data_IF_663741647672
#
_entry.id   IF_663741647672
#
_cell.length_a   1.000
_cell.length_b   1.000
_cell.length_c   1.000
_cell.angle_alpha   90.00
_cell.angle_beta   90.00
_cell.angle_gamma   90.00
#
_symmetry.space_group_name_H-M   'P 1'
#
loop_
_entity.id
_entity.type
_entity.pdbx_description
1 polymer ?
#
# COMPACT_ATOMS: atom_id res chain seq x y z
N UNK A 1 -5.22 8.46 -20.39
CA UNK A 1 -5.14 8.35 -18.98
C UNK A 1 -6.28 6.98 -18.43
N UNK A 2 -7.02 6.59 -19.25
CA UNK A 2 -7.79 5.33 -19.07
C UNK A 2 -6.73 3.89 -19.17
N UNK A 3 -6.87 3.69 -17.83
CA UNK A 3 -5.30 2.93 -17.64
C UNK A 3 -6.02 1.35 -16.43
N UNK A 4 -6.81 1.60 -15.58
CA UNK A 4 -7.45 0.99 -14.91
C UNK A 4 -6.69 1.04 -13.47
N UNK A 5 -5.47 2.01 -13.42
CA UNK A 5 -5.22 2.18 -11.91
C UNK A 5 -6.28 2.44 -10.65
N UNK A 6 -6.89 3.17 -11.09
CA UNK A 6 -8.07 3.62 -10.25
C UNK A 6 -8.93 1.89 -9.52
N UNK A 7 -9.28 1.26 -10.54
CA UNK A 7 -9.70 0.15 -10.39
C UNK A 7 -8.94 -1.31 -9.90
N UNK A 8 -7.56 -1.20 -10.13
CA UNK A 8 -7.34 -2.23 -9.71
C UNK A 8 -6.46 -1.40 -8.10
N UNK A 9 -6.62 -0.88 -7.45
CA UNK A 9 -6.53 0.01 -6.40
C UNK A 9 -7.38 -0.63 -5.15
N UNK A 10 -8.98 -0.30 -5.97
CA UNK A 10 -9.85 -0.94 -5.27
C UNK A 10 -10.20 -2.19 -5.15
N UNK A 11 -9.75 -2.89 -6.32
CA UNK A 11 -9.23 -4.71 -5.93
C UNK A 11 -8.61 -5.05 -5.06
N UNK A 12 -7.22 -4.55 -5.22
CA UNK A 12 -6.19 -4.62 -3.72
C UNK A 12 -7.05 -4.78 -2.55
N UNK A 13 -7.44 -3.53 -2.25
CA UNK A 13 -8.19 -2.83 -0.97
C UNK A 13 -9.34 -4.30 -0.78
N UNK A 14 -10.10 -4.60 -1.67
CA UNK A 14 -11.17 -5.63 -1.32
C UNK A 14 -10.28 -6.74 -0.96
N UNK A 15 -9.68 -7.00 -1.64
CA UNK A 15 -9.04 -8.63 -1.26
C UNK A 15 -8.19 -8.59 -0.09
N UNK A 16 -8.07 -7.15 0.58
CA UNK A 16 -7.06 -7.23 1.77
C UNK A 16 -7.96 -6.91 2.93
N UNK A 17 -9.01 -6.07 2.54
CA UNK A 17 -9.88 -5.26 3.28
C UNK A 17 -10.89 -4.71 2.98
N UNK A 18 -11.63 -5.63 2.83
CA UNK A 18 -13.00 -5.63 2.20
C UNK A 18 -14.28 -4.42 2.41
N UNK A 19 -13.97 -4.13 3.79
CA UNK A 19 -14.97 -3.47 4.99
C UNK A 19 -14.08 -1.80 4.38
N UNK A 20 -13.17 -1.58 4.43
CA UNK A 20 -12.48 -0.54 4.85
C UNK A 20 -13.01 0.90 3.89
N UNK A 21 -12.85 2.18 4.30
CA UNK A 21 -13.31 3.36 3.21
C UNK A 21 -12.83 3.03 1.97
N UNK A 22 -13.78 3.15 0.93
CA UNK A 22 -13.11 3.27 -0.50
C UNK A 22 -11.53 4.66 -0.59
N UNK A 23 -10.91 4.61 -1.98
CA UNK A 23 -9.86 5.18 -1.96
C UNK A 23 -9.89 6.73 -1.56
N UNK A 24 -8.86 6.73 -0.70
CA UNK A 24 -9.23 8.30 -0.38
C UNK A 24 -8.59 9.43 -1.13
N UNK A 25 -8.75 10.41 -0.94
CA UNK A 25 -7.53 11.78 -1.07
C UNK A 25 -6.17 11.64 -0.24
N UNK A 26 -5.23 11.83 -0.89
CA UNK A 26 -4.21 11.98 -0.47
C UNK A 26 -4.24 12.82 0.73
N UNK A 27 -3.69 12.88 2.13
CA UNK A 27 -3.91 13.94 3.05
C UNK A 27 -2.87 15.50 2.55
N UNK A 28 -3.44 16.39 3.45
CA UNK A 28 -2.73 17.32 3.31
C UNK A 28 -1.47 17.69 4.29
N UNK A 29 -1.79 16.97 5.48
CA UNK A 29 -1.23 17.22 6.51
C UNK A 29 -0.84 15.68 7.02
N UNK A 30 0.58 16.02 7.52
CA UNK A 30 1.34 14.50 8.00
C UNK A 30 0.58 14.09 9.03
N UNK A 31 -0.19 14.72 10.43
CA UNK A 31 -0.88 13.98 11.33
C UNK A 31 -2.23 12.95 10.83
N UNK A 32 -2.86 13.54 9.48
CA UNK A 32 -4.05 13.13 8.45
C UNK A 32 -3.68 11.78 8.34
N UNK A 33 -1.93 11.78 7.70
CA UNK A 33 -1.51 10.56 7.08
C UNK A 33 -1.37 9.76 8.26
N UNK A 34 -0.58 9.98 9.47
CA UNK A 34 -0.41 8.91 10.45
C UNK A 34 -1.87 8.59 10.84
N UNK A 35 -3.08 9.12 10.76
CA UNK A 35 -4.00 8.60 11.35
C UNK A 35 -4.53 7.53 10.32
N UNK A 36 -4.13 7.62 9.02
CA UNK A 36 -5.09 6.76 8.37
C UNK A 36 -4.23 5.92 8.44
N UNK A 37 -3.22 6.07 8.76
CA UNK A 37 -2.20 4.37 8.61
C UNK A 37 -2.40 3.73 9.71
N UNK A 38 -3.15 4.41 10.85
CA UNK A 38 -3.06 3.98 12.36
C UNK A 38 -4.59 3.08 12.61
N UNK A 39 -5.41 3.77 11.93
CA UNK A 39 -6.59 3.23 11.61
C UNK A 39 -6.33 1.90 10.30
N UNK A 40 -5.97 1.96 9.25
CA UNK A 40 -5.86 1.13 8.31
C UNK A 40 -5.13 -0.08 8.40
N UNK A 41 -5.38 -1.14 8.07
CA UNK A 41 -4.14 -2.31 7.81
C UNK A 41 -3.58 -1.92 5.99
N UNK A 42 -4.24 -1.49 5.34
CA UNK A 42 -4.52 -0.63 4.15
C UNK A 42 -4.92 0.61 3.67
N UNK A 43 -4.26 1.65 3.67
CA UNK A 43 -4.67 2.91 3.02
C UNK A 43 -4.18 2.81 1.72
N UNK A 44 -5.33 3.18 1.01
CA UNK A 44 -5.47 3.60 -0.58
C UNK A 44 -5.56 4.99 -0.95
N UNK A 45 -4.61 5.33 -1.55
CA UNK A 45 -4.86 6.79 -1.48
C UNK A 45 -5.03 6.82 -3.60
N UNK A 46 -5.84 7.80 -3.85
CA UNK A 46 -6.31 7.63 -5.27
C UNK A 46 -5.85 9.07 -5.55
N UNK A 47 -4.97 9.60 -6.92
CA UNK A 47 -4.89 10.84 -8.14
C UNK A 47 -3.72 11.46 -6.91
N UNK A 48 -2.61 10.94 -6.32
CA UNK A 48 -1.87 11.30 -5.87
C UNK A 48 -1.17 12.19 -6.75
N UNK A 49 -0.34 13.27 -6.30
CA UNK A 49 0.86 14.49 -6.54
C UNK A 49 2.18 13.83 -5.91
N UNK A 50 3.24 13.80 -6.85
CA UNK A 50 4.86 13.87 -6.42
C UNK A 50 5.17 14.99 -5.38
N UNK A 51 4.52 16.55 -5.70
CA UNK A 51 4.53 17.42 -5.07
C UNK A 51 3.90 17.60 -3.52
N UNK A 52 3.16 16.07 -3.54
CA UNK A 52 2.61 16.07 -2.24
C UNK A 52 3.75 15.11 -1.06
N UNK A 53 4.31 14.38 -1.48
CA UNK A 53 5.26 13.31 -0.81
C UNK A 53 6.23 14.06 -0.61
N UNK A 54 6.41 15.14 0.02
CA UNK A 54 7.94 15.63 0.84
C UNK A 54 8.69 14.89 1.84
N UNK A 55 9.61 15.79 2.70
CA UNK A 55 10.53 14.93 3.06
C UNK A 55 9.44 14.10 3.85
N UNK A 56 8.91 14.75 5.18
CA UNK A 56 8.39 14.48 6.39
C UNK A 56 7.39 13.57 5.46
N UNK A 57 6.59 13.49 4.61
CA UNK A 57 5.50 12.30 4.53
C UNK A 57 6.41 11.21 3.82
N UNK A 58 7.33 11.39 3.33
CA UNK A 58 8.73 10.43 2.66
C UNK A 58 9.28 9.42 4.36
N UNK A 59 9.44 9.99 5.03
CA UNK A 59 9.80 9.75 6.47
C UNK A 59 8.92 8.83 7.43
N UNK A 60 7.57 9.01 7.15
CA UNK A 60 6.57 8.25 8.04
C UNK A 60 6.11 7.33 7.01
N UNK A 61 5.91 7.35 5.64
CA UNK A 61 5.72 6.39 4.89
C UNK A 61 7.05 5.03 5.04
N UNK A 62 8.15 5.34 5.52
CA UNK A 62 9.28 4.82 5.19
C UNK A 62 9.20 3.99 6.52
N UNK A 63 8.68 4.37 7.42
CA UNK A 63 8.22 4.43 8.97
C UNK A 63 7.45 3.13 9.29
N UNK A 64 5.83 3.46 8.18
CA UNK A 64 5.13 2.60 8.13
C UNK A 64 5.60 1.22 7.80
N UNK A 65 6.38 1.04 6.77
CA UNK A 65 6.28 -0.30 5.71
C UNK A 65 7.85 -1.00 7.09
N UNK A 66 8.71 0.11 7.98
CA UNK A 66 9.14 -0.93 8.75
C UNK A 66 8.78 -1.06 10.34
N UNK A 67 7.89 -0.67 10.83
CA UNK A 67 6.75 -0.79 11.43
C UNK A 67 7.23 -0.27 12.78
N UNK A 68 7.33 1.46 12.46
CA UNK A 68 7.91 2.32 13.44
C UNK A 68 6.57 2.97 14.25
N UNK A 69 7.14 4.21 15.28
CA UNK A 69 6.16 4.76 16.20
C UNK A 69 6.24 6.61 15.55
N UNK A 70 5.24 6.89 15.27
CA UNK A 70 4.65 8.61 15.42
C UNK A 70 4.55 8.94 17.11
N UNK A 71 5.36 9.68 17.30
CA UNK A 71 4.91 10.07 18.36
C UNK A 71 4.63 11.82 18.43
N UNK A 72 3.55 12.20 19.26
CA UNK A 72 3.43 13.72 18.61
C UNK A 72 3.00 15.10 20.82
N UNK A 73 2.77 15.68 20.48
CA UNK A 73 2.40 16.55 21.71
C UNK A 73 0.84 15.88 21.71
N UNK A 74 0.35 15.83 23.10
CA UNK A 74 -1.05 15.30 23.53
C UNK A 74 -1.69 17.04 23.42
N UNK A 75 -3.14 17.27 22.92
CA UNK A 75 -3.29 18.42 22.69
C UNK A 75 -3.84 18.55 24.17
N UNK A 76 -4.03 19.77 24.36
CA UNK A 76 -4.56 20.50 25.87
C UNK A 76 -3.17 19.82 26.92
N UNK A 77 -2.34 19.57 26.64
CA UNK A 77 -1.26 18.72 27.86
C UNK A 77 0.40 19.65 27.22
N UNK A 78 1.34 20.36 28.35
CA UNK A 78 2.27 20.65 28.33
C UNK A 78 3.45 19.60 28.11
N UNK A 79 3.19 18.74 28.93
CA UNK A 79 4.50 17.91 29.03
C UNK A 79 3.77 16.07 28.34
N UNK A 80 2.40 16.08 27.85
CA UNK A 80 2.16 14.50 27.34
C UNK A 80 2.64 14.40 25.95
N UNK A 81 2.99 12.97 25.60
CA UNK A 81 3.04 12.80 24.37
C UNK A 81 2.55 11.59 23.96
N UNK A 82 1.85 11.60 22.87
CA UNK A 82 1.20 10.32 22.09
C UNK A 82 2.12 9.68 21.49
N UNK A 83 1.90 8.63 21.59
CA UNK A 83 3.03 7.34 20.55
C UNK A 83 2.07 6.78 19.63
N UNK A 84 2.00 6.61 18.61
CA UNK A 84 1.26 6.04 17.66
C UNK A 84 1.96 5.10 17.04
N UNK A 85 1.82 3.70 16.99
CA UNK A 85 2.44 3.16 16.08
C UNK A 85 1.71 2.75 14.36
N UNK A 86 3.03 3.06 14.12
CA UNK A 86 2.90 2.84 12.25
C UNK A 86 2.97 1.97 11.50
N UNK A 87 1.80 0.96 11.51
CA UNK A 87 1.87 -0.46 10.93
C UNK A 87 0.51 -0.43 9.71
N UNK A 88 1.40 -0.30 8.84
CA UNK A 88 0.05 -0.69 7.36
C UNK A 88 0.45 -0.26 5.69
N UNK A 89 0.09 -0.89 4.90
CA UNK A 89 0.10 -1.22 4.11
C UNK A 89 -0.11 0.17 3.37
N UNK A 90 0.43 0.78 2.59
CA UNK A 90 -0.06 2.02 1.69
C UNK A 90 -0.06 1.89 0.39
N UNK A 91 -1.09 1.85 -0.31
CA UNK A 91 -1.36 1.87 -1.87
C UNK A 91 -1.74 3.69 -2.51
N UNK A 92 -0.47 4.11 -3.00
CA UNK A 92 -0.69 5.17 -4.20
C UNK A 92 -0.36 5.07 -5.90
N UNK A 93 -1.45 5.58 -6.27
CA UNK A 93 -1.40 6.20 -7.64
C UNK A 93 -1.74 6.97 -8.07
N UNK A 94 -1.18 7.48 -9.69
CA UNK A 94 -0.85 9.11 -9.66
C UNK A 94 -0.16 9.12 -11.38
N UNK A 95 -0.45 9.78 -11.75
CA UNK A 95 -0.25 10.04 -13.45
C UNK A 95 1.54 9.84 -13.33
N UNK A 96 2.03 10.67 -12.73
CA UNK A 96 4.00 10.73 -12.35
C UNK A 96 3.98 9.89 -11.66
N UNK A 97 5.42 9.76 -11.73
CA UNK A 97 6.10 8.92 -10.81
C UNK A 97 6.49 9.87 -9.11
N UNK A 98 5.64 9.15 -8.53
CA UNK A 98 4.90 9.42 -7.13
C UNK A 98 6.51 9.43 -6.21
N UNK A 99 7.31 8.57 -6.23
CA UNK A 99 8.92 8.22 -5.52
C UNK A 99 9.99 8.99 -5.91
N UNK A 100 10.61 9.80 -5.25
CA UNK A 100 11.79 9.84 -5.95
C UNK A 100 13.09 9.91 -5.01
N UNK A 101 12.54 10.04 -3.57
CA UNK A 101 13.91 9.47 -2.25
C UNK A 101 14.33 8.58 -2.57
N UNK A 102 15.87 8.06 -2.53
CA UNK A 102 16.34 6.75 -2.78
C UNK A 102 15.79 5.84 -1.46
N UNK A 103 15.50 6.22 -0.25
CA UNK A 103 15.07 5.43 0.52
C UNK A 103 13.73 5.15 0.31
N UNK A 104 12.74 5.71 0.09
CA UNK A 104 11.33 5.23 -0.07
C UNK A 104 11.17 4.73 -1.29
N UNK A 105 12.09 4.71 -2.39
CA UNK A 105 12.23 4.11 -3.78
C UNK A 105 12.78 2.79 -3.51
N UNK A 106 13.72 2.32 -1.99
CA UNK A 106 13.91 0.74 -2.01
C UNK A 106 12.78 -0.04 -1.09
N UNK A 107 11.70 0.89 -0.79
CA UNK A 107 10.97 0.14 -0.06
C UNK A 107 9.58 0.10 -0.48
N UNK A 108 9.17 0.36 -2.33
CA UNK A 108 7.67 0.39 -2.95
C UNK A 108 8.17 -0.64 -3.86
N UNK A 109 7.06 -1.02 -4.26
CA UNK A 109 6.65 -1.88 -5.37
C UNK A 109 6.17 -0.70 -6.47
N UNK A 110 6.72 -0.70 -7.37
CA UNK A 110 6.32 0.22 -8.89
C UNK A 110 5.83 -0.42 -9.68
N UNK A 111 3.94 -0.13 -10.28
CA UNK A 111 3.63 -1.01 -10.96
C UNK A 111 3.20 0.51 -12.25
N UNK A 112 3.45 -0.10 -13.46
CA UNK A 112 3.56 1.19 -15.09
C UNK A 112 1.81 0.06 -15.78
N UNK A 113 1.30 1.35 -15.40
CA UNK A 113 -0.11 0.94 -16.61
C UNK A 113 -0.12 1.39 -17.46
N UNK A 114 -0.08 0.85 -18.76
CA UNK A 114 -0.33 1.28 -20.25
C UNK A 114 -2.12 1.83 -20.02
N UNK A 115 -2.09 2.83 -21.17
CA UNK A 115 -3.56 3.22 -21.17
C UNK A 115 -3.93 2.00 -22.10
N UNK A 116 -5.28 1.69 -21.87
CA UNK A 116 -6.13 1.32 -22.41
C UNK A 116 -6.65 1.38 -23.86
N UNK A 117 -6.23 0.95 -24.84
CA UNK A 117 -6.75 1.65 -26.18
C UNK A 117 -8.21 0.65 -26.72
N UNK A 118 -8.71 1.51 -27.58
CA UNK A 118 -10.24 0.89 -28.23
C UNK A 118 -11.21 0.13 -27.32
N UNK A 119 -12.15 -0.85 -28.12
CA UNK A 119 -12.90 -1.73 -27.66
C UNK A 119 -12.99 -2.42 -26.16
N UNK A 120 -11.30 -2.21 -26.05
CA UNK A 120 -11.10 -3.02 -24.44
C UNK A 120 -11.85 -2.06 -23.51
N UNK A 121 -12.13 -0.77 -23.41
CA UNK A 121 -12.96 -0.21 -22.11
C UNK A 121 -13.80 -0.49 -22.16
N UNK A 122 -14.07 -1.30 -20.84
CA UNK A 122 -15.38 -2.02 -20.40
C UNK A 122 -15.42 -0.79 -19.09
N UNK A 123 -16.60 -0.66 -18.51
CA UNK A 123 -17.07 0.48 -17.33
C UNK A 123 -16.61 -0.52 -16.22
N UNK A 124 -16.40 0.53 -15.08
CA UNK A 124 -15.84 -0.15 -13.85
C UNK A 124 -16.56 -1.03 -13.14
N UNK A 125 -18.36 -0.46 -13.41
CA UNK A 125 -19.02 -1.51 -12.41
C UNK A 125 -19.20 -2.77 -13.13
N UNK A 126 -19.13 -3.44 -14.56
CA UNK A 126 -18.59 -4.61 -15.33
C UNK A 126 -17.51 -5.27 -14.70
N UNK A 127 -16.02 -4.49 -14.67
CA UNK A 127 -14.50 -4.86 -14.70
C UNK A 127 -14.90 -5.58 -13.07
N UNK A 128 -15.75 -4.31 -12.15
CA UNK A 128 -15.88 -5.17 -10.58
C UNK A 128 -16.90 -6.25 -10.32
N UNK A 129 -17.81 -6.50 -11.36
CA UNK A 129 -18.62 -7.73 -11.18
C UNK A 129 -18.13 -8.98 -11.83
N UNK A 130 -16.96 -8.67 -12.88
CA UNK A 130 -16.25 -9.49 -13.13
C UNK A 130 -15.10 -10.19 -12.36
N UNK A 131 -14.66 -8.98 -11.26
CA UNK A 131 -13.39 -9.42 -10.31
C UNK A 131 -14.68 -10.49 -9.27
N UNK A 132 -15.34 -9.75 -8.58
CA UNK A 132 -16.72 -10.07 -7.65
C UNK A 132 -16.63 -11.97 -8.26
N UNK A 133 -16.40 -12.56 -9.11
CA UNK A 133 -16.96 -13.75 -9.63
C UNK A 133 -15.61 -14.57 -9.24
N UNK A 134 -14.21 -13.84 -9.59
CA UNK A 134 -12.73 -14.67 -9.57
C UNK A 134 -12.37 -14.26 -8.57
N UNK A 135 -12.77 -13.01 -7.52
CA UNK A 135 -12.46 -13.02 -6.54
C UNK A 135 -12.18 -14.18 -4.97
N UNK A 136 -12.97 -15.33 -5.21
CA UNK A 136 -13.03 -16.34 -4.13
C UNK A 136 -11.58 -17.44 -4.68
N UNK A 137 -11.26 -17.24 -5.83
CA UNK A 137 -10.16 -18.02 -6.36
C UNK A 137 -8.83 -17.50 -6.21
N UNK A 138 -8.65 -16.41 -6.26
CA UNK A 138 -7.80 -15.04 -6.23
C UNK A 138 -7.33 -15.86 -4.75
N UNK A 139 -8.36 -15.54 -3.99
CA UNK A 139 -8.14 -15.34 -1.85
C UNK A 139 -7.78 -16.91 -1.74
N UNK A 140 -8.30 -17.89 -2.68
CA UNK A 140 -7.58 -19.34 -2.42
C UNK A 140 -6.08 -19.48 -2.78
N UNK A 141 -5.72 -18.54 -3.64
CA UNK A 141 -4.19 -18.76 -4.55
C UNK A 141 -3.02 -17.88 -3.23
N UNK A 142 -3.77 -16.83 -3.00
CA UNK A 142 -3.59 -16.06 -1.40
C UNK A 142 -3.46 -17.28 -0.73
N UNK A 143 -4.03 -17.26 0.28
CA UNK A 143 -3.84 -18.02 1.23
C UNK A 143 -3.25 -19.46 1.02
N UNK A 144 -3.04 -20.15 -0.20
CA UNK A 144 -2.24 -21.34 -0.26
C UNK A 144 -0.49 -20.91 -0.39
N UNK A 145 -0.29 -19.69 -1.18
CA UNK A 145 1.20 -19.21 -1.02
C UNK A 145 1.32 -19.06 0.70
N UNK A 146 0.34 -18.04 1.08
CA UNK A 146 0.71 -17.41 2.95
C UNK A 146 1.01 -18.87 3.78
N UNK A 147 -0.11 -20.29 3.28
CA UNK A 147 0.46 -21.53 3.79
C UNK A 147 1.80 -21.81 3.92
N UNK A 148 2.01 -22.17 2.53
CA UNK A 148 3.74 -22.33 1.89
C UNK A 148 4.27 -21.89 2.96
N UNK A 149 4.19 -20.80 3.12
CA UNK A 149 5.36 -19.21 3.38
C UNK A 149 5.49 -20.08 4.75
N UNK A 150 4.18 -20.01 5.70
CA UNK A 150 4.51 -20.31 7.01
C UNK A 150 4.77 -21.46 7.65
N UNK A 151 4.67 -22.30 6.84
CA UNK A 151 5.54 -23.73 6.70
C UNK A 151 6.80 -24.13 6.58
N UNK A 152 7.50 -23.02 5.51
CA UNK A 152 8.80 -23.47 4.91
C UNK A 152 9.55 -22.20 5.62
N UNK A 153 8.97 -20.93 5.88
CA UNK A 153 9.58 -19.79 6.06
C UNK A 153 10.99 -19.83 7.00
N UNK A 154 11.31 -20.78 8.24
CA UNK A 154 12.44 -21.25 9.20
C UNK A 154 13.50 -21.54 8.91
N UNK A 155 13.11 -22.58 7.42
CA UNK A 155 14.07 -23.52 6.67
C UNK A 155 14.72 -22.76 5.38
N UNK A 156 14.14 -21.44 4.88
CA UNK A 156 14.37 -20.76 3.87
C UNK A 156 15.51 -19.92 3.68
N UNK A 157 17.10 -20.42 3.49
CA UNK A 157 18.09 -19.79 3.28
C UNK A 157 18.55 -18.66 2.16
N UNK A 158 18.39 -17.18 2.55
CA UNK A 158 18.65 -16.24 1.44
C UNK A 158 20.15 -16.23 1.49
N UNK A 159 21.16 -16.67 0.33
CA UNK A 159 22.25 -16.23 0.53
C UNK A 159 22.80 -15.13 0.76
N UNK A 160 21.23 -14.03 -0.44
CA UNK A 160 21.89 -12.70 -0.71
C UNK A 160 20.71 -12.01 -0.66
N UNK A 161 20.78 -10.96 0.17
CA UNK A 161 19.23 -10.54 0.48
C UNK A 161 19.94 -8.74 -1.17
N UNK A 162 19.14 -9.13 -1.92
CA UNK A 162 19.04 -8.55 -3.29
C UNK A 162 18.25 -7.25 -3.00
N UNK A 163 16.97 -7.18 -2.31
CA UNK A 163 16.51 -6.20 -1.81
C UNK A 163 15.92 -5.57 -0.45
N UNK A 164 16.01 -4.41 -0.28
CA UNK A 164 15.47 -4.06 1.02
C UNK A 164 14.83 -4.71 1.75
N UNK A 165 13.33 -4.90 1.30
CA UNK A 165 12.38 -5.69 2.02
C UNK A 165 12.82 -7.68 2.35
N UNK A 166 13.25 -7.55 2.96
CA UNK A 166 13.93 -8.87 3.00
C UNK A 166 12.73 -10.10 3.09
N UNK A 167 11.68 -9.85 4.21
CA UNK A 167 10.75 -10.57 4.50
C UNK A 167 9.99 -10.83 3.22
N UNK A 168 9.89 -9.79 2.35
CA UNK A 168 9.12 -9.76 1.05
C UNK A 168 9.94 -10.62 0.05
N UNK A 169 11.36 -10.89 -0.14
CA UNK A 169 12.60 -11.78 -0.63
C UNK A 169 12.14 -13.11 -0.27
N UNK A 170 11.54 -13.50 0.80
CA UNK A 170 11.37 -14.61 1.63
C UNK A 170 10.21 -15.31 0.92
N UNK A 171 9.37 -14.34 0.47
CA UNK A 171 7.95 -15.19 0.31
C UNK A 171 7.71 -15.38 -1.24
N UNK A 172 9.11 -14.57 -1.95
CA UNK A 172 9.02 -14.48 -3.57
C UNK A 172 9.98 -15.57 -4.13
N UNK A 173 10.83 -16.04 -3.05
CA UNK A 173 11.75 -17.49 -3.68
C UNK A 173 11.05 -18.94 -2.66
#
# INVERSE_FOLDING_TARGET
HASGKSSACTMIQELISPRCVDRMAFPKKVDDLVISLANHCISVFDNCSARRIGEDVSDILCQSVSGGFYTKRKLYSDMDTVTIPLKGMVVMNGCDSLVERPDLVSRVLQFNFSSIEGERLETDQKLMEEFQKVKPKILGVIFEIISCYLEEKDDVKIDNYVIRLTEFQRVAV
#
